data_IF_175496952500
#
_entry.id   IF_175496952500
#
_cell.length_a   1.000
_cell.length_b   1.000
_cell.length_c   1.000
_cell.angle_alpha   90.00
_cell.angle_beta   90.00
_cell.angle_gamma   90.00
#
_symmetry.space_group_name_H-M   'P 1'
#
loop_
_entity.id
_entity.type
_entity.pdbx_description
1 polymer ?
#
# COMPACT_ATOMS: atom_id res chain seq x y z
N UNK A 1 35.32 -55.92 0.37
CA UNK A 1 34.03 -56.76 0.15
C UNK A 1 32.98 -56.62 -0.02
N UNK A 2 31.80 -55.79 -1.05
CA UNK A 2 30.39 -55.23 -0.56
C UNK A 2 29.85 -54.27 -1.16
N UNK A 3 29.68 -53.80 -2.31
CA UNK A 3 29.34 -52.37 -2.99
C UNK A 3 28.18 -52.94 -3.68
N UNK A 4 26.96 -52.18 -3.00
CA UNK A 4 25.91 -52.19 -4.13
C UNK A 4 25.09 -51.29 -4.97
N UNK A 5 25.14 -51.89 -5.93
CA UNK A 5 24.45 -51.07 -7.34
C UNK A 5 23.04 -52.00 -7.60
N UNK A 6 21.83 -51.67 -7.27
CA UNK A 6 20.69 -52.00 -8.08
C UNK A 6 19.70 -50.62 -8.89
N UNK A 7 19.30 -51.82 -10.04
CA UNK A 7 19.42 -51.50 -11.74
C UNK A 7 18.25 -50.81 -11.39
N UNK A 8 18.23 -50.01 -13.21
CA UNK A 8 16.93 -49.33 -13.70
C UNK A 8 16.50 -50.62 -14.31
N UNK A 9 14.96 -50.14 -14.92
CA UNK A 9 14.27 -50.21 -15.81
C UNK A 9 13.23 -50.01 -16.26
N UNK A 10 13.60 -50.23 -17.38
CA UNK A 10 12.35 -49.08 -18.55
C UNK A 10 11.71 -50.13 -19.07
N UNK A 11 10.33 -49.86 -19.44
CA UNK A 11 9.43 -50.39 -20.62
C UNK A 11 8.35 -49.62 -21.24
N UNK A 12 8.91 -50.09 -22.54
CA UNK A 12 8.03 -49.07 -23.79
C UNK A 12 7.30 -50.08 -23.89
N UNK A 13 6.06 -49.26 -24.77
CA UNK A 13 4.77 -50.32 -25.16
C UNK A 13 4.36 -48.60 -26.01
N UNK A 14 4.44 -49.01 -27.65
CA UNK A 14 4.08 -48.01 -28.97
C UNK A 14 2.63 -48.61 -29.19
N UNK A 15 1.90 -48.26 -29.83
CA UNK A 15 0.63 -48.28 -31.25
C UNK A 15 -0.52 -47.45 -31.08
N UNK A 16 -0.33 -46.20 -32.37
CA UNK A 16 -0.80 -46.26 -33.21
C UNK A 16 -2.37 -46.04 -33.70
N UNK A 17 -2.26 -45.15 -34.41
CA UNK A 17 -4.14 -44.40 -34.67
C UNK A 17 -5.04 -45.46 -35.36
N UNK A 18 -5.99 -45.10 -35.17
CA UNK A 18 -6.98 -43.85 -36.73
C UNK A 18 -8.45 -44.25 -36.05
N UNK A 19 -9.26 -43.41 -36.98
CA UNK A 19 -10.00 -42.59 -36.28
C UNK A 19 -11.71 -43.32 -37.53
N UNK A 20 -12.95 -43.28 -37.00
CA UNK A 20 -14.60 -43.27 -37.39
C UNK A 20 -14.85 -44.97 -37.17
N UNK A 21 -15.70 -44.86 -36.54
CA UNK A 21 -17.41 -45.39 -36.40
C UNK A 21 -18.02 -44.87 -35.89
N UNK A 22 -18.90 -43.95 -35.90
CA UNK A 22 -20.50 -44.14 -35.95
C UNK A 22 -21.21 -44.44 -34.67
N UNK A 23 -22.10 -43.02 -34.68
CA UNK A 23 -23.43 -43.33 -34.27
C UNK A 23 -24.16 -43.39 -32.82
N UNK A 24 -25.10 -42.96 -32.16
CA UNK A 24 -26.63 -43.34 -31.74
C UNK A 24 -26.26 -44.16 -30.51
N UNK A 25 -26.36 -43.07 -29.23
CA UNK A 25 -27.96 -43.41 -28.33
C UNK A 25 -27.54 -42.25 -27.21
N UNK A 26 -28.72 -41.53 -27.95
CA UNK A 26 -29.22 -40.25 -26.74
C UNK A 26 -30.86 -40.64 -26.80
N UNK A 27 -31.03 -40.59 -24.73
CA UNK A 27 -32.01 -41.04 -24.55
C UNK A 27 -31.99 -40.63 -22.88
N UNK A 28 -31.68 -39.73 -21.81
CA UNK A 28 -32.94 -38.61 -21.93
C UNK A 28 -32.72 -38.22 -20.60
N UNK A 29 -32.19 -37.00 -20.51
CA UNK A 29 -32.23 -36.50 -18.72
C UNK A 29 -32.97 -34.97 -19.36
N UNK A 30 -33.84 -34.35 -18.27
CA UNK A 30 -34.56 -33.45 -18.67
C UNK A 30 -33.58 -32.26 -18.02
N UNK A 31 -32.76 -31.41 -19.01
CA UNK A 31 -31.96 -30.61 -18.50
C UNK A 31 -33.16 -28.98 -18.08
N UNK A 32 -33.11 -29.31 -16.99
CA UNK A 32 -33.64 -27.30 -15.77
C UNK A 32 -33.08 -26.55 -16.39
N UNK A 33 -33.67 -25.73 -18.04
CA UNK A 33 -33.41 -24.56 -17.81
C UNK A 33 -33.52 -23.42 -16.40
N UNK A 34 -32.05 -23.08 -16.00
CA UNK A 34 -31.54 -22.35 -15.09
C UNK A 34 -32.67 -20.94 -15.91
N UNK A 35 -33.61 -20.38 -15.34
CA UNK A 35 -33.97 -19.41 -16.23
C UNK A 35 -32.70 -17.94 -15.38
N UNK A 36 -32.25 -17.53 -16.68
CA UNK A 36 -31.33 -16.07 -15.90
C UNK A 36 -32.27 -15.01 -15.59
N UNK A 37 -32.07 -14.63 -14.20
CA UNK A 37 -33.12 -13.62 -13.68
C UNK A 37 -32.32 -12.96 -14.04
N UNK A 38 -32.46 -12.13 -15.01
CA UNK A 38 -31.64 -10.58 -15.40
C UNK A 38 -31.30 -9.96 -14.25
N UNK A 39 -30.06 -9.64 -13.82
CA UNK A 39 -29.79 -8.81 -12.75
C UNK A 39 -30.71 -7.42 -13.42
N UNK A 40 -31.26 -6.81 -11.95
CA UNK A 40 -31.85 -5.80 -12.26
C UNK A 40 -30.54 -4.44 -12.68
N UNK A 41 -30.45 -3.99 -13.25
CA UNK A 41 -29.85 -2.88 -13.28
C UNK A 41 -29.12 -2.18 -12.05
N UNK A 42 -28.14 -2.35 -11.55
CA UNK A 42 -27.47 -1.86 -10.37
C UNK A 42 -27.59 -0.68 -10.44
N UNK A 43 -28.42 0.22 -10.07
CA UNK A 43 -28.22 1.90 -9.32
C UNK A 43 -26.90 1.91 -8.64
N UNK A 44 -26.27 2.78 -9.35
CA UNK A 44 -24.98 3.37 -8.63
C UNK A 44 -25.76 4.00 -7.78
N UNK A 45 -25.15 2.99 -6.38
CA UNK A 45 -25.50 4.16 -5.20
C UNK A 45 -24.26 5.39 -5.14
N UNK A 46 -24.77 6.52 -4.68
CA UNK A 46 -24.18 7.74 -5.26
C UNK A 46 -22.92 7.27 -3.80
N UNK A 47 -22.09 7.86 -4.50
CA UNK A 47 -20.03 7.60 -3.27
C UNK A 47 -20.54 7.76 -2.12
N UNK A 48 -20.32 6.81 -1.24
CA UNK A 48 -20.47 6.47 0.31
C UNK A 48 -18.87 6.71 0.88
N UNK A 49 -18.36 7.99 0.97
CA UNK A 49 -17.90 8.09 2.17
C UNK A 49 -16.67 7.40 2.68
N UNK A 50 -15.75 6.95 1.27
CA UNK A 50 -14.12 6.78 2.11
C UNK A 50 -13.37 8.04 1.48
N UNK A 51 -13.85 8.92 0.75
CA UNK A 51 -13.34 10.42 0.65
C UNK A 51 -11.84 10.11 0.39
N UNK A 52 -11.73 9.74 -1.17
CA UNK A 52 -10.79 10.69 -1.68
C UNK A 52 -11.23 11.65 -1.21
N UNK A 53 -10.51 12.60 -0.82
CA UNK A 53 -11.30 14.25 -0.35
C UNK A 53 -11.04 14.92 -1.48
N UNK A 54 -11.78 15.23 -2.06
CA UNK A 54 -11.92 16.62 -3.22
C UNK A 54 -11.17 17.36 -2.61
N UNK A 55 -9.98 18.19 -3.80
CA UNK A 55 -8.90 19.20 -2.78
C UNK A 55 -10.07 20.15 -2.08
N UNK A 56 -11.33 20.91 -2.22
CA UNK A 56 -11.97 21.37 -1.30
C UNK A 56 -12.36 20.27 -0.12
N UNK A 57 -12.31 18.96 0.32
CA UNK A 57 -12.42 18.13 1.75
C UNK A 57 -11.70 18.20 2.29
N UNK A 58 -10.11 18.06 2.06
CA UNK A 58 -9.25 18.34 2.44
C UNK A 58 -9.48 19.93 3.95
N UNK A 59 -9.76 19.78 4.96
CA UNK A 59 -10.60 20.90 5.60
C UNK A 59 -9.18 21.53 6.35
N UNK A 60 -8.04 20.86 5.91
CA UNK A 60 -6.35 21.33 5.67
C UNK A 60 -5.78 21.49 4.51
N UNK A 61 -6.47 22.41 3.29
CA UNK A 61 -5.80 23.76 3.20
C UNK A 61 -5.05 24.05 4.29
N UNK A 62 -4.09 23.89 4.40
CA UNK A 62 -2.91 24.94 4.56
C UNK A 62 -2.75 25.48 4.00
N UNK A 63 -2.89 26.84 4.72
CA UNK A 63 -2.68 28.82 4.06
C UNK A 63 -2.18 28.92 3.31
N UNK A 64 -1.36 28.07 2.16
CA UNK A 64 -0.23 27.49 1.31
C UNK A 64 -0.46 27.18 0.38
N UNK A 65 -1.33 25.99 0.55
CA UNK A 65 -1.52 25.18 -0.48
C UNK A 65 -0.76 23.96 -0.94
N UNK A 66 0.03 22.67 -1.39
CA UNK A 66 0.31 22.04 -1.35
C UNK A 66 1.32 21.99 -2.97
N UNK A 67 1.79 23.47 -2.82
CA UNK A 67 2.51 23.18 -4.20
C UNK A 67 3.61 22.74 -4.32
N UNK A 68 4.51 22.88 -5.40
CA UNK A 68 5.41 21.73 -5.01
C UNK A 68 6.69 22.12 -4.52
N UNK A 69 6.79 23.51 -4.40
CA UNK A 69 7.54 23.70 -3.38
C UNK A 69 7.37 24.72 -2.02
N UNK A 70 8.48 24.14 -0.99
CA UNK A 70 8.60 24.48 0.35
C UNK A 70 7.68 25.92 0.71
N UNK A 71 6.88 25.96 1.57
CA UNK A 71 6.55 27.17 2.58
C UNK A 71 7.93 27.57 3.69
N UNK A 72 8.12 28.64 4.15
CA UNK A 72 8.88 29.45 4.97
C UNK A 72 9.22 28.85 6.09
N UNK A 73 8.23 27.49 7.04
CA UNK A 73 8.09 26.85 8.16
C UNK A 73 8.60 25.70 8.32
N UNK A 74 8.78 25.02 6.46
CA UNK A 74 9.31 23.84 6.39
C UNK A 74 8.46 22.95 6.31
N UNK A 75 7.06 23.47 5.98
CA UNK A 75 5.89 22.75 5.58
C UNK A 75 5.25 23.44 3.70
N UNK A 76 4.83 22.71 3.35
CA UNK A 76 4.17 22.92 1.97
C UNK A 76 4.63 20.97 1.35
N UNK A 77 4.05 21.00 -0.15
CA UNK A 77 4.19 20.24 -1.07
C UNK A 77 5.87 19.65 -0.91
N UNK A 78 5.64 18.48 -1.65
CA UNK A 78 7.03 17.23 -1.43
C UNK A 78 8.29 17.68 -1.63
N UNK A 79 8.77 19.28 -2.14
CA UNK A 79 10.15 19.75 -1.98
C UNK A 79 10.26 20.41 -0.64
N UNK A 80 9.30 20.46 0.19
CA UNK A 80 9.13 21.25 1.57
C UNK A 80 9.75 20.25 2.52
N UNK A 81 9.61 18.81 2.31
CA UNK A 81 10.15 17.43 2.74
C UNK A 81 11.23 17.07 2.75
N UNK A 82 12.15 17.84 1.62
CA UNK A 82 13.18 17.63 1.09
C UNK A 82 14.22 18.16 2.42
N UNK A 83 14.05 19.39 3.13
CA UNK A 83 13.83 19.74 4.31
C UNK A 83 15.76 20.18 4.61
N UNK A 84 16.35 19.68 3.46
CA UNK A 84 17.38 20.46 2.84
C UNK A 84 17.36 20.66 1.37
N UNK A 85 17.19 22.16 1.48
CA UNK A 85 17.38 22.44 -0.36
C UNK A 85 18.83 22.28 -1.08
N UNK A 86 19.92 22.10 0.47
CA UNK A 86 21.37 21.69 0.52
C UNK A 86 21.95 20.16 0.60
N UNK A 87 20.49 18.98 0.12
CA UNK A 87 21.53 17.95 -0.25
C UNK A 87 21.15 18.58 -2.01
N UNK A 88 22.93 18.99 -1.84
CA UNK A 88 23.54 20.13 -3.66
C UNK A 88 22.39 18.48 -4.11
N UNK A 89 22.16 19.38 -5.32
CA UNK A 89 21.11 18.46 -6.20
C UNK A 89 21.69 17.16 -5.92
N UNK A 90 21.23 16.11 -5.45
CA UNK A 90 21.68 14.76 -5.10
C UNK A 90 23.03 14.26 -6.09
N UNK A 91 24.66 15.33 -5.80
CA UNK A 91 25.12 15.21 -5.95
C UNK A 91 25.46 15.83 -7.59
N UNK A 92 26.79 15.61 -8.19
CA UNK A 92 26.77 15.38 -9.66
C UNK A 92 26.38 13.73 -9.75
N UNK A 93 25.61 13.16 -8.72
CA UNK A 93 25.39 11.51 -8.68
C UNK A 93 24.77 10.96 -10.51
N UNK A 94 24.53 9.68 -10.53
CA UNK A 94 23.82 9.81 -11.74
C UNK A 94 22.77 9.63 -11.74
N UNK A 95 21.53 10.25 -12.39
CA UNK A 95 20.16 9.91 -11.75
C UNK A 95 19.60 8.71 -12.81
N UNK A 96 20.43 7.58 -12.14
CA UNK A 96 20.29 6.59 -12.63
C UNK A 96 18.22 5.94 -12.66
N UNK A 97 17.17 7.00 -11.75
CA UNK A 97 16.11 6.29 -11.79
C UNK A 97 15.45 6.58 -13.64
N UNK A 98 15.95 7.86 -13.87
CA UNK A 98 15.52 8.10 -15.73
C UNK A 98 16.12 7.05 -16.87
N UNK A 99 17.78 6.48 -16.19
CA UNK A 99 18.04 6.06 -17.18
C UNK A 99 17.37 3.83 -16.85
N UNK A 100 16.58 4.20 -15.67
CA UNK A 100 15.86 2.37 -15.92
C UNK A 100 14.86 2.97 -16.41
N UNK A 101 14.11 4.28 -16.51
CA UNK A 101 12.36 4.63 -16.89
C UNK A 101 12.92 4.50 -18.79
N UNK A 102 13.98 5.26 -19.32
CA UNK A 102 14.63 5.56 -20.77
C UNK A 102 14.87 4.17 -21.04
N UNK A 103 15.22 2.98 -20.71
CA UNK A 103 15.56 1.66 -20.78
C UNK A 103 14.49 0.95 -21.76
N UNK A 104 15.23 0.70 -22.87
CA UNK A 104 14.27 0.10 -23.60
C UNK A 104 13.94 -1.26 -23.86
N UNK A 105 15.12 -2.34 -22.78
CA UNK A 105 14.23 -3.37 -22.53
C UNK A 105 13.59 -3.39 -21.16
N UNK A 106 13.55 -2.58 -20.20
CA UNK A 106 13.18 -2.80 -18.88
C UNK A 106 11.37 -2.43 -19.24
N UNK A 107 10.74 -1.51 -19.86
CA UNK A 107 9.64 -1.05 -20.49
C UNK A 107 8.90 -0.53 -19.11
N UNK A 108 9.55 0.35 -18.33
CA UNK A 108 8.33 0.47 -17.20
C UNK A 108 7.18 2.07 -17.44
N UNK A 109 7.60 2.34 -19.15
CA UNK A 109 6.45 2.83 -20.12
C UNK A 109 5.15 2.45 -19.61
N UNK A 110 5.12 0.77 -19.68
CA UNK A 110 4.11 -0.11 -19.81
C UNK A 110 3.24 0.13 -18.07
N UNK A 111 4.07 0.34 -17.25
CA UNK A 111 3.58 0.79 -15.78
C UNK A 111 3.10 1.92 -16.04
N UNK A 112 3.36 3.02 -16.47
CA UNK A 112 3.06 4.75 -16.38
C UNK A 112 1.94 4.70 -17.84
N UNK A 113 1.72 4.01 -18.38
CA UNK A 113 0.77 3.72 -19.43
C UNK A 113 -0.65 2.69 -19.10
N UNK A 114 -0.17 1.92 -18.11
CA UNK A 114 -1.52 1.34 -17.28
C UNK A 114 -2.43 2.42 -16.48
N UNK A 115 -3.48 2.24 -17.28
CA UNK A 115 -4.58 3.36 -16.91
C UNK A 115 -5.80 2.62 -17.09
N UNK A 116 -6.26 1.66 -16.13
CA UNK A 116 -7.76 0.56 -16.54
C UNK A 116 -9.01 1.78 -15.94
N UNK A 117 -8.73 2.43 -15.22
CA UNK A 117 -9.52 3.47 -14.47
C UNK A 117 -9.76 4.82 -14.85
N UNK A 118 -11.23 5.34 -15.03
CA UNK A 118 -11.69 6.62 -15.13
C UNK A 118 -11.06 8.04 -14.50
N UNK A 119 -10.15 8.01 -13.85
CA UNK A 119 -9.88 9.35 -12.79
C UNK A 119 -8.72 9.79 -13.25
N UNK A 120 -8.93 10.89 -14.14
CA UNK A 120 -7.91 11.60 -14.34
C UNK A 120 -6.79 12.39 -13.94
N UNK A 121 -6.93 12.50 -12.17
CA UNK A 121 -6.01 12.82 -11.44
C UNK A 121 -4.48 12.13 -11.31
N UNK A 122 -3.32 12.25 -11.21
CA UNK A 122 -1.91 11.59 -10.59
C UNK A 122 -2.84 10.61 -9.57
N UNK A 123 -2.68 9.48 -9.15
CA UNK A 123 -2.36 8.22 -8.17
C UNK A 123 -1.82 9.53 -6.72
N UNK A 124 -2.12 9.56 -5.75
CA UNK A 124 -1.88 10.25 -4.35
C UNK A 124 -1.26 8.96 -3.86
N UNK A 125 0.20 9.45 -3.43
CA UNK A 125 1.02 8.72 -2.17
C UNK A 125 1.86 9.22 -1.76
N UNK A 126 1.36 8.97 -0.52
CA UNK A 126 2.10 8.77 1.27
C UNK A 126 3.15 7.86 1.43
N UNK A 127 4.11 8.56 1.66
CA UNK A 127 5.45 7.93 1.86
C UNK A 127 6.09 7.91 3.16
N UNK A 128 6.21 7.28 4.23
CA UNK A 128 6.44 6.92 5.61
C UNK A 128 7.81 6.41 5.66
N UNK A 129 8.79 7.09 6.83
CA UNK A 129 9.88 6.26 6.94
C UNK A 129 10.22 6.17 8.34
N UNK A 130 11.04 5.46 8.80
CA UNK A 130 11.38 4.84 10.27
C UNK A 130 12.67 5.46 10.90
N UNK A 131 13.45 6.34 10.35
CA UNK A 131 14.56 7.02 11.20
C UNK A 131 14.60 8.23 10.82
N UNK A 132 14.60 8.67 12.49
CA UNK A 132 15.24 10.39 12.62
C UNK A 132 17.07 10.53 12.15
N UNK A 133 18.25 10.01 12.37
CA UNK A 133 18.91 10.02 12.22
C UNK A 133 19.01 10.88 11.01
N UNK A 134 20.18 11.43 10.73
CA UNK A 134 20.75 12.27 9.03
C UNK A 134 21.24 11.32 8.57
N UNK A 135 22.07 10.54 8.74
CA UNK A 135 22.51 9.28 8.25
C UNK A 135 21.38 8.38 7.71
N UNK A 136 20.13 8.19 7.69
CA UNK A 136 18.92 7.37 7.89
C UNK A 136 18.58 7.04 6.61
N UNK A 137 19.00 5.68 6.36
CA UNK A 137 18.92 4.65 5.05
C UNK A 137 17.17 4.42 5.07
N UNK A 138 16.72 4.60 5.71
CA UNK A 138 14.98 4.59 5.20
C UNK A 138 14.32 5.48 4.69
N UNK A 139 14.89 6.65 5.02
CA UNK A 139 14.87 7.74 4.36
C UNK A 139 15.14 7.99 3.15
N UNK A 140 16.65 7.30 2.91
CA UNK A 140 17.08 7.25 1.39
C UNK A 140 16.39 6.42 0.82
N UNK A 141 16.14 5.04 0.91
CA UNK A 141 15.18 4.30 0.10
C UNK A 141 13.54 5.18 0.06
N UNK A 142 13.32 5.71 1.10
CA UNK A 142 11.42 6.50 0.76
C UNK A 142 12.03 7.33 0.04
N UNK A 143 13.23 8.22 -0.34
CA UNK A 143 12.99 9.05 -1.61
C UNK A 143 13.33 8.62 -2.31
N UNK A 144 13.88 7.52 -2.85
CA UNK A 144 14.41 6.69 -4.09
C UNK A 144 12.80 5.84 -4.51
N UNK A 145 12.32 5.42 -3.59
CA UNK A 145 10.91 5.23 -3.56
C UNK A 145 9.90 6.34 -4.59
N UNK A 146 9.84 6.90 -3.66
CA UNK A 146 9.02 8.72 -4.30
C UNK A 146 9.53 9.06 -5.62
N UNK A 147 10.80 9.13 -6.32
CA UNK A 147 11.42 9.27 -7.44
C UNK A 147 10.64 8.24 -8.33
N UNK A 148 10.90 6.99 -8.36
CA UNK A 148 10.48 6.06 -9.10
C UNK A 148 8.87 6.44 -9.31
N UNK A 149 8.04 6.74 -8.21
CA UNK A 149 6.87 6.84 -8.16
C UNK A 149 6.21 7.96 -9.16
N UNK A 150 7.08 8.91 -8.78
CA UNK A 150 7.30 10.76 -9.51
C UNK A 150 7.04 10.42 -11.25
N UNK A 151 8.24 9.49 -11.53
CA UNK A 151 8.43 8.79 -13.19
C UNK A 151 7.40 8.46 -13.89
N UNK A 152 6.43 7.30 -12.52
CA UNK A 152 5.45 7.07 -13.01
C UNK A 152 3.96 7.46 -13.17
N UNK A 153 4.16 8.24 -12.91
CA UNK A 153 3.13 9.92 -13.04
C UNK A 153 2.24 10.07 -11.68
N UNK A 154 2.79 9.40 -10.21
CA UNK A 154 2.31 9.61 -9.16
C UNK A 154 2.00 11.05 -8.44
N UNK A 155 1.48 11.54 -8.02
CA UNK A 155 1.15 12.37 -7.19
C UNK A 155 2.16 12.11 -5.80
N UNK A 156 3.18 12.46 -5.05
CA UNK A 156 4.13 12.00 -4.02
C UNK A 156 4.39 12.71 -3.19
N UNK A 157 3.82 12.40 -1.53
CA UNK A 157 4.17 13.38 -0.33
C UNK A 157 5.04 12.00 0.64
N UNK A 158 6.29 12.37 0.99
CA UNK A 158 7.22 11.77 2.12
C UNK A 158 6.86 12.92 3.39
N UNK A 159 6.10 12.11 4.64
CA UNK A 159 6.15 12.72 5.41
C UNK A 159 7.33 12.51 6.48
N UNK A 160 7.62 14.12 6.91
CA UNK A 160 8.80 14.16 7.81
C UNK A 160 8.66 13.54 9.51
N UNK A 161 8.71 13.05 9.99
CA UNK A 161 8.07 12.03 11.64
C UNK A 161 9.05 13.40 12.71
N UNK A 162 10.04 13.86 12.06
CA UNK A 162 10.38 14.61 12.95
C UNK A 162 9.64 15.86 13.88
N UNK A 163 9.46 16.18 15.33
CA UNK A 163 8.81 16.82 16.01
C UNK A 163 7.19 16.08 16.08
N UNK A 164 6.93 14.74 15.62
CA UNK A 164 5.65 14.07 15.73
C UNK A 164 5.59 13.41 17.31
N UNK A 165 5.41 13.94 18.14
CA UNK A 165 4.95 13.57 19.92
C UNK A 165 4.28 12.05 19.92
N UNK A 166 4.95 11.36 21.11
CA UNK A 166 4.36 10.24 21.02
C UNK A 166 2.77 9.83 20.99
N UNK A 167 2.46 8.94 20.69
CA UNK A 167 0.98 9.11 20.88
C UNK A 167 0.37 9.63 22.29
N UNK A 168 -0.76 10.67 21.94
CA UNK A 168 -1.13 10.99 23.48
C UNK A 168 -2.22 11.32 23.35
N UNK A 169 -3.92 11.07 23.66
CA UNK A 169 -5.03 11.30 23.27
C UNK A 169 -4.98 12.87 23.66
N UNK A 170 -4.59 13.61 24.44
CA UNK A 170 -4.67 15.04 24.27
C UNK A 170 -3.86 15.76 23.71
N UNK A 171 -2.81 15.55 22.91
CA UNK A 171 -2.17 16.25 21.25
C UNK A 171 -2.99 15.90 20.51
N UNK A 172 -4.10 15.59 20.16
CA UNK A 172 -4.86 15.33 18.73
C UNK A 172 -4.78 16.26 18.07
N UNK A 173 -4.78 17.99 18.52
CA UNK A 173 -4.53 19.06 17.56
C UNK A 173 -2.89 19.30 17.44
N UNK A 174 -2.32 18.77 17.60
CA UNK A 174 -0.59 18.88 17.40
C UNK A 174 -0.31 19.05 16.34
N UNK A 175 0.15 20.37 15.22
CA UNK A 175 0.66 20.26 14.27
C UNK A 175 1.07 19.25 13.23
N UNK A 176 1.95 18.69 13.89
CA UNK A 176 2.77 17.64 13.15
C UNK A 176 1.38 16.04 13.02
N UNK A 177 0.72 16.14 13.79
CA UNK A 177 -0.47 14.81 14.11
C UNK A 177 -1.45 15.38 13.32
N UNK A 178 -1.84 16.60 12.65
CA UNK A 178 -2.85 16.94 11.65
C UNK A 178 -2.37 17.06 10.26
N UNK A 179 -1.39 17.18 10.27
CA UNK A 179 -0.05 17.27 9.21
C UNK A 179 -0.43 15.74 8.49
N UNK A 180 0.29 14.72 9.27
CA UNK A 180 0.19 13.19 8.96
C UNK A 180 -0.85 12.54 8.70
N UNK A 181 -2.42 12.97 9.52
CA UNK A 181 -3.52 12.76 9.04
C UNK A 181 -4.25 13.32 8.02
N UNK A 182 -4.11 14.48 7.84
CA UNK A 182 -4.06 15.13 6.47
C UNK A 182 -3.61 14.24 5.28
N UNK A 183 -2.52 14.10 5.24
CA UNK A 183 -1.70 13.62 4.11
C UNK A 183 -2.34 12.17 3.90
N UNK A 184 -2.53 11.62 5.63
CA UNK A 184 -3.26 10.30 5.16
C UNK A 184 -4.72 10.13 4.55
N UNK A 185 -5.65 10.88 4.77
CA UNK A 185 -6.60 11.32 4.29
C UNK A 185 -6.73 11.76 2.66
N UNK A 186 -5.81 12.41 2.71
CA UNK A 186 -5.47 12.61 0.96
C UNK A 186 -4.90 12.24 -0.04
N UNK A 187 -4.20 10.20 1.08
CA UNK A 187 -3.45 9.91 -0.02
C UNK A 187 -4.90 8.53 -0.55
N UNK A 188 -4.19 8.28 -1.36
CA UNK A 188 -4.95 6.80 -1.95
C UNK A 188 -4.29 5.10 -2.06
N UNK A 189 -2.71 5.63 -1.70
CA UNK A 189 -1.77 4.81 -1.12
C UNK A 189 -0.58 5.20 -0.80
N UNK A 190 -0.36 3.68 0.16
CA UNK A 190 0.96 4.62 1.10
C UNK A 190 2.37 3.22 0.85
N UNK A 191 3.52 3.89 1.12
CA UNK A 191 4.82 3.44 1.00
C UNK A 191 5.59 3.45 2.71
N UNK A 192 5.46 1.83 3.08
CA UNK A 192 6.20 2.63 4.45
C UNK A 192 7.34 1.59 4.48
N UNK A 193 8.36 2.33 4.50
CA UNK A 193 10.01 1.98 4.80
C UNK A 193 10.12 1.90 6.57
N UNK A 194 10.38 0.73 7.02
CA UNK A 194 11.06 0.94 8.54
C UNK A 194 12.51 0.12 8.55
N UNK A 195 13.53 0.87 9.20
CA UNK A 195 14.52 0.22 9.67
C UNK A 195 14.31 -1.28 10.41
N UNK A 196 15.04 -1.92 10.61
CA UNK A 196 15.42 -2.93 11.38
C UNK A 196 15.73 -2.67 12.43
N UNK A 197 15.22 -2.71 14.10
CA UNK A 197 15.48 -2.12 14.85
C UNK A 197 15.42 -3.02 16.16
N UNK A 198 16.49 -3.63 16.82
CA UNK A 198 16.70 -5.04 17.67
C UNK A 198 15.44 -5.97 17.19
N UNK A 199 16.03 -6.41 16.09
CA UNK A 199 14.53 -7.62 14.97
C UNK A 199 13.22 -6.71 14.90
N UNK A 200 12.47 -5.89 15.24
CA UNK A 200 11.60 -5.62 14.86
C UNK A 200 11.39 -4.12 14.15
N UNK A 201 10.13 -3.39 13.97
CA UNK A 201 10.11 -2.16 13.27
C UNK A 201 10.46 -1.33 14.54
N UNK A 202 10.57 -0.01 13.81
CA UNK A 202 11.25 0.88 14.54
C UNK A 202 9.80 1.60 15.32
N UNK A 203 10.27 2.04 17.05
CA UNK A 203 9.49 2.86 17.56
C UNK A 203 8.94 4.35 17.16
N UNK A 204 9.76 4.94 15.87
CA UNK A 204 9.77 5.97 15.22
C UNK A 204 8.52 6.04 14.08
N UNK A 205 8.28 4.69 13.18
CA UNK A 205 7.89 4.36 12.30
C UNK A 205 5.91 4.02 13.25
N UNK A 206 6.45 2.96 14.08
CA UNK A 206 5.39 2.35 14.89
C UNK A 206 4.16 3.80 15.35
N UNK A 207 4.95 5.13 16.28
CA UNK A 207 4.53 5.83 16.59
C UNK A 207 3.18 6.85 15.26
N UNK A 208 4.07 6.81 14.31
CA UNK A 208 3.44 7.40 13.02
C UNK A 208 1.93 6.83 12.36
N UNK A 209 2.30 5.10 12.81
CA UNK A 209 0.55 4.59 12.69
C UNK A 209 -0.46 4.16 13.78
N UNK A 210 0.45 4.82 14.94
CA UNK A 210 -0.53 5.22 16.26
C UNK A 210 -1.09 6.42 16.57
N UNK A 211 -0.94 7.37 15.37
CA UNK A 211 -1.42 8.54 14.96
C UNK A 211 -3.05 8.30 14.34
N UNK A 212 -2.59 7.22 13.24
CA UNK A 212 -3.54 6.85 12.66
C UNK A 212 -4.79 6.46 12.94
N UNK A 213 -6.65 6.79 13.17
CA UNK A 213 -6.87 6.03 13.52
C UNK A 213 -8.01 5.43 12.58
N UNK A 214 -8.22 4.42 13.04
CA UNK A 214 -9.47 3.65 12.33
C UNK A 214 -10.29 3.88 11.26
N UNK A 215 -11.08 5.09 12.68
CA UNK A 215 -12.05 5.64 12.55
C UNK A 215 -12.09 7.02 13.03
N UNK A 216 -12.37 8.25 12.36
CA UNK A 216 -12.64 9.56 13.06
C UNK A 216 -14.14 9.74 12.38
N UNK A 217 -15.07 9.75 13.51
CA UNK A 217 -16.47 9.54 13.29
C UNK A 217 -16.86 8.94 11.64
N UNK A 218 -16.92 9.62 10.69
CA UNK A 218 -17.55 8.73 9.52
C UNK A 218 -16.36 8.46 8.58
N UNK A 219 -15.52 9.42 8.93
CA UNK A 219 -13.99 8.97 8.01
C UNK A 219 -13.57 7.50 7.84
N UNK A 220 -12.57 7.14 7.34
CA UNK A 220 -11.85 5.89 7.43
C UNK A 220 -10.18 6.59 6.46
N UNK A 221 -9.15 6.75 8.06
CA UNK A 221 -8.39 7.68 6.91
C UNK A 221 -7.29 6.34 5.74
N UNK A 222 -7.11 5.37 6.45
CA UNK A 222 -6.53 3.96 5.63
C UNK A 222 -7.29 3.53 4.95
N UNK A 223 -8.17 2.76 5.37
CA UNK A 223 -9.57 1.54 5.30
C UNK A 223 -9.66 1.48 3.35
N UNK A 224 -9.33 0.65 2.52
CA UNK A 224 -9.02 0.75 1.34
C UNK A 224 -8.13 1.22 0.54
N UNK A 225 -6.87 1.95 0.88
CA UNK A 225 -5.84 2.40 0.51
C UNK A 225 -4.95 1.51 -0.07
N UNK A 226 -4.18 1.10 -1.19
CA UNK A 226 -3.11 0.12 -1.25
C UNK A 226 -1.85 0.72 -0.06
N UNK A 227 -1.20 -0.49 -0.06
CA UNK A 227 -0.40 -0.16 0.74
C UNK A 227 1.40 -1.13 0.36
N UNK A 228 2.49 -0.55 -0.02
CA UNK A 228 3.78 -1.26 -0.32
C UNK A 228 4.25 -1.36 0.93
N UNK A 229 5.48 -1.92 1.22
CA UNK A 229 6.07 -1.99 2.79
C UNK A 229 7.27 -2.72 2.21
N UNK A 230 8.35 -1.75 2.52
CA UNK A 230 10.08 -1.78 2.61
C UNK A 230 10.71 -2.05 4.01
N UNK A 231 12.32 -2.67 4.06
CA UNK A 231 12.78 -2.44 5.31
C UNK A 231 13.83 -2.06 4.68
N UNK A 232 14.93 -1.50 5.93
CA UNK A 232 16.41 -1.71 5.74
C UNK A 232 17.32 -1.99 6.77
N UNK A 233 17.79 -2.72 6.59
CA UNK A 233 19.11 -3.58 8.29
C UNK A 233 20.37 -3.20 8.00
N UNK A 234 20.98 -2.86 8.92
CA UNK A 234 22.39 -2.73 8.80
C UNK A 234 23.32 -4.10 9.20
N UNK A 235 22.55 -5.36 8.80
CA UNK A 235 23.41 -6.55 9.40
C UNK A 235 22.96 -7.57 7.90
N UNK A 236 22.42 -9.25 8.57
CA UNK A 236 22.23 -9.71 7.30
C UNK A 236 21.22 -9.60 6.98
N UNK A 237 20.79 -10.29 5.57
CA UNK A 237 18.99 -10.01 5.21
C UNK A 237 18.31 -10.88 6.65
N UNK A 238 16.90 -9.76 6.42
CA UNK A 238 16.32 -10.24 7.44
C UNK A 238 14.38 -9.50 6.74
N UNK A 239 13.12 -10.27 7.08
CA UNK A 239 12.23 -10.29 6.88
C UNK A 239 11.32 -9.14 8.32
N UNK A 240 11.74 -9.73 9.09
CA UNK A 240 11.30 -9.38 10.67
C UNK A 240 10.43 -7.94 10.35
N UNK A 241 10.97 -6.20 9.98
CA UNK A 241 9.79 -5.85 9.79
C UNK A 241 8.99 -5.48 8.55
N UNK A 242 9.33 -5.83 7.36
CA UNK A 242 8.53 -6.09 6.94
C UNK A 242 7.20 -6.86 7.14
N UNK A 243 7.24 -8.37 7.99
CA UNK A 243 6.26 -8.92 7.64
C UNK A 243 5.26 -7.94 8.94
N UNK A 244 6.03 -7.63 10.03
CA UNK A 244 5.02 -6.59 11.21
C UNK A 244 3.99 -5.81 10.24
N UNK A 245 5.18 -4.77 9.56
CA UNK A 245 4.30 -3.58 8.56
C UNK A 245 3.14 -4.29 7.73
N UNK A 246 3.40 -5.59 7.33
CA UNK A 246 2.31 -6.46 6.15
C UNK A 246 1.31 -6.81 7.57
N UNK A 247 1.32 -7.30 8.66
CA UNK A 247 0.68 -6.95 9.83
C UNK A 247 -0.09 -5.63 10.38
N UNK A 248 0.21 -4.60 10.16
CA UNK A 248 -0.27 -3.60 10.32
C UNK A 248 -0.57 -3.26 9.29
N UNK A 249 -0.53 -3.20 8.45
CA UNK A 249 -1.16 -2.62 6.96
C UNK A 249 -2.79 -3.11 6.76
N UNK A 250 -2.58 -4.68 7.45
CA UNK A 250 -4.09 -5.45 7.75
C UNK A 250 -5.03 -4.76 8.53
N UNK A 251 -4.24 -4.22 9.90
CA UNK A 251 -5.09 -4.27 10.80
C UNK A 251 -5.23 -2.74 10.05
N UNK A 252 -4.64 -1.65 9.77
CA UNK A 252 -5.26 -0.69 9.06
C UNK A 252 -6.46 -0.43 7.59
N UNK A 253 -6.65 -1.78 7.57
CA UNK A 253 -7.74 -2.09 6.39
C UNK A 253 -7.18 -2.34 4.71
N UNK A 254 -5.89 -2.06 4.42
CA UNK A 254 -4.92 -1.81 3.62
C UNK A 254 -4.78 -2.95 2.91
N UNK A 255 -5.07 -2.84 1.36
CA UNK A 255 -4.43 -4.26 0.90
C UNK A 255 -3.11 -3.93 0.23
N UNK A 256 -2.50 -4.58 0.66
CA UNK A 256 -0.99 -4.34 0.55
C UNK A 256 -0.63 -5.72 -0.63
N UNK A 257 0.36 -4.71 -1.29
CA UNK A 257 1.22 -5.18 -2.52
C UNK A 257 1.88 -6.81 -2.14
N UNK A 258 2.13 -7.59 -2.89
CA UNK A 258 2.41 -9.18 -2.79
C UNK A 258 4.05 -8.63 -2.83
N UNK A 259 4.60 -8.27 -3.60
CA UNK A 259 6.20 -7.59 -3.79
C UNK A 259 6.23 -6.92 -2.71
N UNK A 260 7.37 -7.27 -2.00
CA UNK A 260 8.04 -5.94 -0.47
C UNK A 260 9.67 -6.25 -0.65
N UNK A 261 10.30 -5.22 -0.20
CA UNK A 261 11.72 -5.04 -0.30
C UNK A 261 12.10 -5.33 0.83
N UNK A 262 13.48 -5.77 1.13
CA UNK A 262 14.28 -5.88 2.42
C UNK A 262 16.00 -5.72 1.58
N UNK A 263 16.21 -4.54 1.99
CA UNK A 263 17.42 -4.00 2.07
C UNK A 263 18.96 -4.35 3.30
N UNK A 264 19.40 -5.92 2.85
CA UNK A 264 20.46 -5.82 4.34
C UNK A 264 21.57 -5.20 3.78
N UNK A 265 22.51 -4.96 4.69
CA UNK A 265 24.15 -4.07 4.99
C UNK A 265 23.63 -2.89 3.95
N UNK A 266 22.51 -1.87 4.28
CA UNK A 266 22.37 -0.82 3.69
C UNK A 266 23.56 0.19 3.30
N UNK A 267 24.35 0.06 4.10
CA UNK A 267 25.38 0.96 3.91
C UNK A 267 26.71 0.61 3.30
N UNK A 268 26.02 -0.61 2.52
CA UNK A 268 26.76 -0.79 1.07
C UNK A 268 26.19 -0.50 0.17
N UNK A 269 25.00 -0.69 -0.29
CA UNK A 269 23.93 0.40 -0.77
C UNK A 269 23.80 1.31 -1.37
N UNK A 270 24.28 2.17 -0.53
CA UNK A 270 23.75 3.76 -0.65
C UNK A 270 25.93 4.42 -0.86
N UNK A 271 26.12 5.02 -1.83
CA UNK A 271 26.70 6.06 -2.38
C UNK A 271 26.91 7.44 -1.14
N UNK A 272 28.27 7.47 -1.20
CA UNK A 272 28.23 9.32 -0.23
C UNK A 272 27.45 9.90 -0.58
N UNK A 273 26.41 10.46 -2.01
CA UNK A 273 25.74 10.74 -2.35
C UNK A 273 24.46 10.82 -1.65
N UNK A 274 24.09 9.68 -1.00
CA UNK A 274 23.19 9.08 -0.48
C UNK A 274 22.16 8.42 -1.75
N UNK A 275 22.76 7.98 -3.19
CA UNK A 275 21.75 7.24 -4.37
C UNK A 275 21.83 5.84 -4.13
N UNK A 276 21.36 5.03 -4.13
CA UNK A 276 21.09 3.50 -4.50
C UNK A 276 22.25 3.28 -5.24
N UNK A 277 22.80 2.15 -5.36
CA UNK A 277 23.56 1.80 -6.21
C UNK A 277 23.20 0.96 -6.96
N UNK A 278 23.48 0.52 -8.25
CA UNK A 278 23.26 -0.51 -8.89
C UNK A 278 23.62 -1.97 -8.12
N UNK A 279 22.51 -2.68 -7.95
CA UNK A 279 22.34 -4.13 -7.41
C UNK A 279 21.18 -4.52 -7.79
N UNK A 280 20.75 -5.98 -7.85
CA UNK A 280 19.57 -6.70 -7.29
C UNK A 280 18.52 -6.42 -6.63
N UNK A 281 18.90 -5.53 -4.79
CA UNK A 281 17.94 -5.01 -4.03
C UNK A 281 17.80 -3.71 -4.97
N UNK A 282 18.18 -2.95 -5.84
CA UNK A 282 17.84 -1.95 -6.34
C UNK A 282 16.78 -2.28 -7.27
N UNK A 283 16.74 -3.30 -8.07
CA UNK A 283 15.65 -3.80 -9.40
C UNK A 283 14.67 -3.98 -8.23
N UNK A 284 14.88 -4.84 -7.21
CA UNK A 284 13.63 -5.01 -6.63
C UNK A 284 12.93 -3.85 -6.07
N UNK A 285 13.49 -3.14 -5.70
CA UNK A 285 12.40 -1.53 -5.71
C UNK A 285 11.79 -1.20 -6.19
N UNK A 286 12.59 -0.86 -7.43
CA UNK A 286 11.66 -0.78 -9.09
C UNK A 286 10.44 -1.82 -9.23
N UNK A 287 10.61 -2.95 -8.85
CA UNK A 287 9.78 -4.00 -8.99
C UNK A 287 8.52 -3.71 -8.32
N UNK A 288 8.63 -3.64 -6.98
CA UNK A 288 7.92 -3.26 -6.01
C UNK A 288 6.86 -2.19 -6.24
N UNK A 289 7.26 -0.73 -6.42
CA UNK A 289 6.60 0.39 -7.15
C UNK A 289 6.11 0.01 -8.26
N UNK A 290 6.48 -0.51 -8.73
CA UNK A 290 5.74 -0.88 -10.40
C UNK A 290 4.55 -1.72 -10.06
N UNK A 291 4.88 -2.52 -9.16
CA UNK A 291 3.72 -3.53 -9.04
C UNK A 291 2.74 -2.56 -8.28
N UNK A 292 3.47 -1.84 -7.22
CA UNK A 292 2.51 -0.54 -6.57
C UNK A 292 1.57 0.41 -6.88
N UNK A 293 2.17 1.21 -8.13
CA UNK A 293 1.66 1.82 -9.07
C UNK A 293 0.29 0.92 -9.69
N UNK A 294 0.24 -0.22 -10.19
CA UNK A 294 -0.41 -0.84 -11.39
C UNK A 294 -1.38 -1.13 -9.98
N UNK A 295 -1.34 -1.91 -8.86
CA UNK A 295 -2.34 -1.78 -7.88
C UNK A 295 -3.32 -1.15 -7.48
N UNK A 296 -2.45 -0.21 -7.31
CA UNK A 296 -2.94 1.32 -6.61
C UNK A 296 -4.01 2.05 -7.93
N UNK A 297 -3.72 2.02 -9.45
CA UNK A 297 -4.43 2.45 -10.51
C UNK A 297 -5.79 1.58 -10.55
N UNK A 298 -5.41 0.06 -10.09
CA UNK A 298 -6.78 -0.73 -10.49
C UNK A 298 -7.50 -0.60 -9.31
N UNK A 299 -7.24 0.05 -8.27
CA UNK A 299 -8.34 -0.43 -6.68
C UNK A 299 -8.93 0.80 -6.43
N UNK A 300 -7.81 2.35 -7.00
CA UNK A 300 -8.60 2.99 -6.32
C UNK A 300 -9.86 3.92 -6.67
N UNK A 301 -10.21 3.28 -7.73
CA UNK A 301 -11.56 3.67 -8.18
C UNK A 301 -13.21 2.68 -7.95
N UNK A 302 -12.33 1.47 -6.84
CA UNK A 302 -13.74 0.50 -6.64
C UNK A 302 -13.41 0.85 -5.03
N UNK A 303 -12.35 1.63 -4.33
CA UNK A 303 -11.94 0.99 -2.82
C UNK A 303 -13.70 1.12 -2.11
N UNK A 304 -14.27 2.39 -2.14
CA UNK A 304 -15.75 2.03 -1.48
C UNK A 304 -16.58 0.85 -1.75
N UNK A 305 -16.54 0.45 -2.75
CA UNK A 305 -17.34 -0.84 -3.47
C UNK A 305 -16.38 -2.06 -2.60
N UNK A 306 -15.25 -2.35 -2.63
CA UNK A 306 -14.60 -3.00 -1.55
C UNK A 306 -14.95 -3.40 -0.59
N UNK A 307 -15.47 -1.80 0.30
CA UNK A 307 -15.19 -2.16 1.58
C UNK A 307 -16.77 -2.33 1.95
N UNK A 308 -17.66 -2.05 1.35
CA UNK A 308 -18.98 -2.32 1.49
C UNK A 308 -19.22 -3.51 2.04
N UNK A 309 -19.28 -3.74 3.39
CA UNK A 309 -19.44 -4.79 4.11
C UNK A 309 -20.76 -5.27 4.29
N UNK A 310 -21.45 -6.54 4.04
CA UNK A 310 -22.21 -7.31 4.70
C UNK A 310 -22.68 -7.50 5.74
N UNK A 311 -21.93 -7.05 7.25
CA UNK A 311 -22.54 -7.12 8.40
C UNK A 311 -22.55 -5.36 8.44
N UNK A 312 -22.00 -4.65 7.97
CA UNK A 312 -22.20 -2.90 8.39
C UNK A 312 -23.06 -2.75 7.88
N UNK A 313 -23.77 -3.17 6.56
CA UNK A 313 -25.11 -3.24 5.63
C UNK A 313 -26.50 -3.45 6.67
N UNK A 314 -25.93 -4.61 7.28
CA UNK A 314 -27.10 -5.34 7.99
C UNK A 314 -26.78 -4.66 9.58
N UNK A 315 -26.07 -4.37 10.05
CA UNK A 315 -26.36 -3.13 11.00
C UNK A 315 -26.74 -2.05 11.21
N UNK A 316 -26.44 -1.23 9.79
CA UNK A 316 -27.02 0.11 9.14
C UNK A 316 -28.49 -0.28 9.29
N UNK A 317 -29.21 -1.40 8.53
CA UNK A 317 -30.63 -1.75 8.51
C UNK A 317 -31.34 -2.23 9.62
N UNK A 318 -30.61 -2.77 10.62
CA UNK A 318 -31.16 -2.82 11.96
C UNK A 318 -31.13 -1.25 12.72
N UNK A 319 -30.08 -0.78 12.97
CA UNK A 319 -30.00 0.05 13.91
C UNK A 319 -30.08 1.99 13.34
N UNK A 320 -30.24 2.03 11.81
CA UNK A 320 -30.15 2.65 11.57
C UNK A 320 -28.60 3.69 10.78
N UNK A 321 -27.68 3.15 11.77
CA UNK A 321 -26.17 3.63 11.80
C UNK A 321 -25.43 2.49 11.92
N UNK A 322 -24.58 3.12 11.83
CA UNK A 322 -23.13 2.12 12.41
C UNK A 322 -22.79 2.38 13.65
N UNK A 323 -22.72 1.13 14.88
CA UNK A 323 -22.50 2.21 16.74
C UNK A 323 -20.98 1.76 15.98
N UNK A 324 -20.33 2.84 17.44
CA UNK A 324 -19.11 2.29 17.36
C UNK A 324 -19.11 1.14 18.17
N UNK A 325 -17.79 0.39 18.15
CA UNK A 325 -17.34 -0.48 19.11
C UNK A 325 -17.97 -0.26 20.77
N UNK A 326 -17.83 0.77 21.23
CA UNK A 326 -17.63 0.55 22.95
C UNK A 326 -19.53 0.91 23.38
N UNK A 327 -20.20 0.97 22.08
CA UNK A 327 -21.90 1.01 21.87
C UNK A 327 -22.18 -0.23 21.85
N UNK A 328 -21.62 -1.20 21.01
CA UNK A 328 -21.69 -2.28 20.76
C UNK A 328 -21.43 -2.99 22.08
N UNK A 329 -20.33 -2.95 22.62
CA UNK A 329 -20.00 -3.51 23.71
C UNK A 329 -21.53 -3.20 25.47
N UNK A 330 -21.59 -1.93 25.07
CA UNK A 330 -22.73 -1.89 26.02
C UNK A 330 -24.09 -1.97 25.63
N UNK A 331 -24.56 -2.24 24.56
CA UNK A 331 -25.71 -2.92 24.09
C UNK A 331 -25.53 -4.53 24.10
N UNK A 332 -24.41 -5.28 24.08
CA UNK A 332 -24.30 -6.94 24.64
C UNK A 332 -24.05 -7.40 25.77
N UNK A 333 -23.63 -6.09 26.51
CA UNK A 333 -23.70 -6.14 28.44
C UNK A 333 -25.17 -5.58 28.75
N UNK A 334 -25.59 -4.79 28.29
CA UNK A 334 -26.98 -4.62 28.16
C UNK A 334 -28.24 -5.84 27.72
N UNK A 335 -27.60 -6.48 27.19
CA UNK A 335 -28.51 -7.78 26.43
C UNK A 335 -28.23 -9.26 27.37
N UNK A 336 -26.92 -9.01 27.78
CA UNK A 336 -26.30 -10.20 28.94
C UNK A 336 -27.24 -10.12 30.50
N UNK A 337 -27.47 -8.53 30.31
CA UNK A 337 -28.49 -9.08 32.21
C UNK A 337 -29.33 -8.70 32.00
N UNK A 338 -30.23 -8.17 30.56
CA UNK A 338 -31.64 -8.94 30.74
C UNK A 338 -32.01 -10.22 30.75
N UNK A 339 -30.66 -10.94 29.60
CA UNK A 339 -31.13 -12.53 29.56
C UNK A 339 -30.91 -13.34 30.46
N UNK A 340 -30.51 -13.14 31.72
CA UNK A 340 -30.21 -13.98 33.34
C UNK A 340 -31.15 -13.89 33.92
N UNK A 341 -32.23 -13.29 33.74
CA UNK A 341 -33.39 -13.24 34.50
C UNK A 341 -34.63 -13.64 34.78
#
# INVERSE_FOLDING_TARGET
MGVLRAARSAAFFALSASPHCLCALAAGLPRARLATRAMPPRMALPRRNLGSASESDAMYTLDGGYGIDPLEDGTGGWLAHRSVLDIPGSGPGDDWVHKVFDDPDGDLASAASFSPGTLKHPPRILVLYGSLRDSSFSRLLAHECARILELLGADVRVYNPRGLPVRDPDLESHPKVQELRSLSLWSEAHVWVSPEMHGCITGAFKNQIDWLPLNTGSVRPTQGRTCAVLQVNGGSQSFNAVNELRRLARWMRMPCTTNQSSVPKAWQEFDDAGRMKHSSLRERVVDVMEEHIKFTRLIREHADFMVDRYSERVEIAEKGRLLTQAEKEREKTAAQITGSA
#
